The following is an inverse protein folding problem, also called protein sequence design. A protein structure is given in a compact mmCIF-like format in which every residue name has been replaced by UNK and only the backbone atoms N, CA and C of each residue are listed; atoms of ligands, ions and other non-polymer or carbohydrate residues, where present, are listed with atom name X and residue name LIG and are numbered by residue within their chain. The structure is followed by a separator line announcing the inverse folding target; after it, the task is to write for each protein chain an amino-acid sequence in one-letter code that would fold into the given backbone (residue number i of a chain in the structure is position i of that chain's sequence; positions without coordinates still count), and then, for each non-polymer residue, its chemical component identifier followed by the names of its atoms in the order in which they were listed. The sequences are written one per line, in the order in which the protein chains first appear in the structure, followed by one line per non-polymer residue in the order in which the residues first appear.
data_IF_938243159910
#
_entry.id   IF_938243159910
#
_cell.length_a   1.000
_cell.length_b   1.000
_cell.length_c   1.000
_cell.angle_alpha   90.00
_cell.angle_beta   90.00
_cell.angle_gamma   90.00
#
_symmetry.space_group_name_H-M   'P 1'
#
loop_
_entity.id
_entity.type
_entity.pdbx_description
1 polymer ?
#
# COMPACT_ATOMS: atom_id res chain seq x y z
N UNK A 1 62.99 -9.44 -8.48
CA UNK A 1 61.71 -8.50 -8.41
C UNK A 1 60.68 -10.09 -7.52
N UNK A 2 60.54 -10.37 -6.55
CA UNK A 2 60.00 -11.43 -5.86
C UNK A 2 58.35 -11.47 -6.69
N UNK A 3 58.52 -12.74 -6.68
CA UNK A 3 56.37 -12.57 -7.10
C UNK A 3 55.70 -12.36 -6.38
N UNK A 4 56.06 -12.08 -4.95
CA UNK A 4 55.21 -11.70 -3.80
C UNK A 4 54.73 -9.89 -3.73
N UNK A 5 56.45 -9.61 -4.31
CA UNK A 5 56.39 -7.73 -4.36
C UNK A 5 55.53 -7.31 -5.78
N UNK A 6 55.37 -7.99 -6.56
CA UNK A 6 54.56 -8.11 -8.06
C UNK A 6 52.82 -8.14 -7.36
N UNK A 7 52.95 -8.79 -6.78
CA UNK A 7 50.96 -8.82 -6.19
C UNK A 7 51.12 -7.60 -5.44
N UNK A 8 51.78 -7.16 -4.10
CA UNK A 8 51.24 -6.50 -3.56
C UNK A 8 51.26 -4.89 -4.05
N UNK A 9 51.89 -4.82 -5.15
CA UNK A 9 52.44 -4.05 -6.03
C UNK A 9 51.12 -3.42 -6.50
N UNK A 10 50.35 -4.39 -7.41
CA UNK A 10 49.20 -4.49 -8.48
C UNK A 10 48.30 -4.46 -7.16
N UNK A 11 47.80 -4.78 -6.22
CA UNK A 11 46.85 -4.52 -5.08
C UNK A 11 46.85 -3.21 -4.82
N UNK A 12 47.81 -2.49 -4.67
CA UNK A 12 48.04 -1.30 -4.41
C UNK A 12 47.19 -0.22 -5.48
N UNK A 13 47.77 -0.54 -6.76
CA UNK A 13 47.16 -0.05 -8.36
C UNK A 13 45.88 -0.03 -8.39
N UNK A 14 45.04 -1.08 -7.93
CA UNK A 14 43.72 -1.18 -7.95
C UNK A 14 42.79 0.06 -6.83
N UNK A 15 43.65 -0.25 -5.62
CA UNK A 15 43.19 -0.08 -4.34
C UNK A 15 43.00 2.11 -4.92
N UNK A 16 44.23 2.40 -5.67
CA UNK A 16 44.48 3.81 -5.83
C UNK A 16 43.25 4.73 -7.29
N UNK A 17 42.43 4.07 -7.87
CA UNK A 17 41.65 4.34 -8.89
C UNK A 17 40.22 4.68 -8.14
N UNK A 18 39.46 5.85 -8.21
CA UNK A 18 38.12 5.76 -8.66
C UNK A 18 37.44 5.04 -9.21
N UNK A 19 37.03 3.88 -9.22
CA UNK A 19 35.60 2.87 -10.21
C UNK A 19 34.94 3.40 -10.30
N UNK A 20 34.50 4.05 -11.74
CA UNK A 20 33.36 4.96 -12.55
C UNK A 20 32.82 3.55 -12.62
N UNK A 21 31.28 4.02 -11.99
CA UNK A 21 30.52 2.73 -12.73
C UNK A 21 29.50 3.49 -13.51
N UNK A 22 29.43 2.45 -14.62
CA UNK A 22 28.83 3.08 -15.96
C UNK A 22 27.78 2.23 -16.27
N UNK A 23 27.27 1.10 -16.30
CA UNK A 23 26.38 0.03 -16.40
C UNK A 23 26.27 -0.63 -15.17
N UNK A 24 25.26 -1.21 -14.69
CA UNK A 24 24.40 -1.90 -13.72
C UNK A 24 25.65 -3.31 -13.37
N UNK A 25 26.28 -3.59 -14.37
CA UNK A 25 27.04 -4.86 -13.95
C UNK A 25 28.06 -4.41 -13.59
N UNK A 26 28.79 -3.24 -13.56
CA UNK A 26 30.04 -2.66 -12.83
C UNK A 26 29.94 -1.97 -11.35
N UNK A 27 28.62 -1.83 -11.06
CA UNK A 27 27.79 -1.87 -10.03
C UNK A 27 27.66 -2.94 -8.70
N UNK A 28 27.23 -4.02 -9.84
CA UNK A 28 27.19 -5.61 -9.43
C UNK A 28 28.51 -5.91 -9.22
N UNK A 29 29.57 -5.86 -9.89
CA UNK A 29 30.94 -6.33 -9.62
C UNK A 29 31.69 -5.65 -8.39
N UNK A 30 31.66 -4.29 -8.37
CA UNK A 30 31.88 -3.63 -7.39
C UNK A 30 31.29 -4.32 -6.19
N UNK A 31 30.32 -4.68 -6.16
CA UNK A 31 29.49 -4.67 -4.76
C UNK A 31 29.88 -6.90 -4.70
N UNK A 32 30.51 -7.32 -5.88
CA UNK A 32 30.33 -8.63 -5.63
C UNK A 32 32.42 -8.79 -5.50
N UNK A 33 33.07 -7.65 -5.65
CA UNK A 33 34.52 -8.04 -5.23
C UNK A 33 34.69 -7.17 -3.76
N UNK A 34 33.46 -6.65 -3.32
CA UNK A 34 33.53 -5.77 -1.82
C UNK A 34 33.15 -7.01 -0.79
N UNK A 35 32.33 -7.93 -1.86
CA UNK A 35 31.87 -8.98 -0.60
C UNK A 35 33.04 -10.27 -0.55
N UNK A 36 33.59 -10.36 -1.81
CA UNK A 36 34.95 -11.47 -1.94
C UNK A 36 36.33 -11.14 -1.22
N UNK A 37 36.12 -9.94 -0.76
CA UNK A 37 37.48 -8.95 -0.37
C UNK A 37 37.39 -9.85 1.02
N UNK A 38 36.22 -10.30 1.70
CA UNK A 38 36.03 -10.83 2.89
C UNK A 38 34.87 -12.50 2.76
N UNK A 39 35.62 -13.23 2.40
CA UNK A 39 34.52 -14.24 2.32
C UNK A 39 33.95 -15.03 3.25
N UNK A 40 34.97 -14.72 4.67
CA UNK A 40 34.43 -15.79 6.04
C UNK A 40 33.36 -14.97 6.45
N UNK A 41 33.48 -13.67 6.21
CA UNK A 41 32.18 -12.77 7.04
C UNK A 41 30.64 -12.97 6.65
N UNK A 42 29.76 -13.54 7.53
CA UNK A 42 28.26 -14.02 7.22
C UNK A 42 27.67 -12.97 6.39
N UNK A 43 27.31 -12.74 5.88
CA UNK A 43 25.97 -11.92 4.97
C UNK A 43 24.88 -11.56 5.78
N UNK A 44 24.25 -10.54 6.60
CA UNK A 44 23.57 -10.44 7.29
C UNK A 44 22.18 -9.87 6.20
N UNK A 45 21.47 -10.40 5.65
CA UNK A 45 20.40 -10.02 4.18
C UNK A 45 19.02 -9.30 4.98
N UNK A 46 18.86 -8.06 5.19
CA UNK A 46 17.91 -7.15 6.31
C UNK A 46 16.74 -8.50 5.69
N UNK A 47 16.22 -8.28 7.12
CA UNK A 47 15.05 -8.56 6.69
C UNK A 47 13.52 -7.62 6.68
N UNK A 48 12.43 -8.39 6.23
CA UNK A 48 11.46 -7.25 5.89
C UNK A 48 11.25 -6.43 7.30
N UNK A 49 11.09 -5.12 6.68
CA UNK A 49 10.64 -4.09 7.40
C UNK A 49 9.38 -4.12 8.15
N UNK A 50 9.42 -3.99 9.32
CA UNK A 50 8.62 -4.16 10.44
C UNK A 50 7.40 -2.98 10.05
N UNK A 51 6.11 -3.10 9.90
CA UNK A 51 4.84 -1.95 9.95
C UNK A 51 4.98 -1.05 11.42
N UNK A 52 5.33 0.11 10.65
CA UNK A 52 5.35 1.29 11.85
C UNK A 52 4.02 0.99 12.55
N UNK A 53 4.11 0.29 13.97
CA UNK A 53 2.76 0.19 14.31
C UNK A 53 2.10 1.45 14.78
N UNK A 54 0.93 1.32 15.77
CA UNK A 54 0.43 2.34 16.51
C UNK A 54 1.37 2.35 17.80
N UNK A 55 2.14 3.81 18.25
CA UNK A 55 2.41 3.52 19.76
C UNK A 55 1.86 3.08 20.57
N UNK A 56 2.42 1.74 21.46
CA UNK A 56 1.91 0.84 22.88
C UNK A 56 1.72 1.79 23.55
N UNK A 57 0.70 2.46 24.23
CA UNK A 57 -0.05 2.69 25.18
C UNK A 57 0.77 2.26 26.73
N UNK A 58 1.68 2.86 27.21
CA UNK A 58 1.92 2.63 28.92
C UNK A 58 0.89 2.17 30.29
N UNK A 59 0.89 1.15 30.37
CA UNK A 59 -0.19 0.49 31.37
C UNK A 59 -0.26 1.63 32.52
N UNK A 60 0.44 2.31 32.81
CA UNK A 60 0.47 3.31 34.12
C UNK A 60 1.14 4.61 34.15
N UNK A 61 0.65 5.58 34.62
CA UNK A 61 0.82 6.48 34.28
C UNK A 61 1.27 7.26 36.21
N UNK A 62 2.42 7.50 35.94
CA UNK A 62 2.90 7.40 37.87
C UNK A 62 2.69 9.21 38.12
N UNK A 63 2.60 10.26 36.91
CA UNK A 63 2.36 11.53 37.54
C UNK A 63 0.84 11.86 36.95
N UNK A 64 0.04 11.33 37.64
CA UNK A 64 -1.16 11.59 37.33
C UNK A 64 -1.53 12.93 38.81
N UNK A 65 -1.60 13.79 38.34
CA UNK A 65 -2.28 15.16 39.26
C UNK A 65 -3.75 14.73 39.80
N UNK A 66 -4.29 15.04 41.06
CA UNK A 66 -5.24 14.76 41.55
C UNK A 66 -6.71 15.58 40.99
N UNK A 67 -7.64 15.14 40.97
CA UNK A 67 -8.66 15.35 39.73
C UNK A 67 -9.01 16.60 40.26
N UNK A 68 -9.53 17.03 40.95
CA UNK A 68 -9.75 18.43 41.63
C UNK A 68 -8.72 19.83 41.51
N UNK A 69 -7.21 19.02 41.13
CA UNK A 69 -6.11 19.90 41.03
C UNK A 69 -6.62 21.20 39.46
N UNK A 70 -6.02 22.11 39.55
CA UNK A 70 -5.87 23.15 38.70
C UNK A 70 -5.05 22.93 37.61
N UNK A 71 -5.60 23.16 36.32
CA UNK A 71 -4.22 22.93 34.82
C UNK A 71 -2.30 23.90 35.54
N UNK A 72 -1.73 23.02 35.35
CA UNK A 72 -0.43 23.00 35.52
C UNK A 72 -0.15 23.71 34.41
N UNK A 73 1.26 24.07 34.46
CA UNK A 73 2.00 24.89 33.34
C UNK A 73 2.20 23.72 32.31
N UNK A 74 2.43 22.42 32.22
CA UNK A 74 2.80 21.87 31.23
C UNK A 74 1.79 20.57 30.78
N UNK A 75 0.65 20.96 30.93
CA UNK A 75 -0.67 20.22 30.51
C UNK A 75 -0.86 19.91 29.37
N UNK A 76 -1.04 21.64 29.22
CA UNK A 76 -1.05 22.30 27.18
C UNK A 76 0.14 21.04 26.47
N UNK A 77 1.36 20.91 27.12
CA UNK A 77 2.24 19.78 26.29
C UNK A 77 2.07 18.45 26.36
N UNK A 78 1.19 18.13 27.48
CA UNK A 78 0.86 16.88 27.81
C UNK A 78 -0.39 16.54 26.69
N UNK A 79 -1.05 17.59 26.79
CA UNK A 79 -2.65 17.31 25.80
C UNK A 79 -2.37 17.25 24.25
N UNK A 80 -1.36 18.67 24.22
CA UNK A 80 -0.60 18.36 22.56
C UNK A 80 0.37 16.97 21.96
N UNK A 81 0.67 16.49 22.81
CA UNK A 81 1.89 15.29 22.61
C UNK A 81 0.73 14.17 22.65
N UNK A 82 -0.49 14.09 23.36
CA UNK A 82 -1.54 12.83 23.34
C UNK A 82 -2.36 13.04 22.14
N UNK A 83 -2.66 13.96 21.82
CA UNK A 83 -3.70 14.10 20.44
C UNK A 83 -2.83 13.85 19.65
N UNK A 84 -1.86 14.39 19.25
CA UNK A 84 -0.48 13.33 17.95
C UNK A 84 -0.51 11.94 18.04
N UNK A 85 -0.23 11.34 18.99
CA UNK A 85 -0.37 9.93 19.51
C UNK A 85 -1.67 9.50 18.88
N UNK A 86 -2.79 9.87 19.37
CA UNK A 86 -4.29 9.77 19.46
C UNK A 86 -4.37 10.17 17.48
N UNK A 87 -4.32 11.22 17.18
CA UNK A 87 -4.67 11.63 15.81
C UNK A 87 -3.40 10.42 14.59
N UNK A 88 -2.49 10.16 15.07
CA UNK A 88 -1.25 9.11 13.85
C UNK A 88 -2.56 7.55 14.71
N UNK A 89 -2.73 7.34 15.37
CA UNK A 89 -3.70 6.01 15.71
C UNK A 89 -4.28 5.90 14.86
N UNK A 90 -5.43 6.73 14.86
CA UNK A 90 -6.61 6.76 14.25
C UNK A 90 -6.69 6.99 12.88
N UNK A 91 -5.38 7.95 12.01
CA UNK A 91 -5.03 7.98 10.95
C UNK A 91 -4.48 6.40 10.32
N UNK A 92 -3.78 6.24 11.61
CA UNK A 92 -3.39 4.46 10.89
C UNK A 92 -4.12 3.42 10.96
N UNK A 93 -4.97 3.18 11.82
CA UNK A 93 -6.53 2.53 11.74
C UNK A 93 -7.38 2.58 10.92
N UNK A 94 -7.68 3.77 10.25
CA UNK A 94 -8.38 4.32 9.06
C UNK A 94 -7.74 3.83 7.87
N UNK A 95 -6.45 4.00 7.49
CA UNK A 95 -5.82 3.87 6.52
C UNK A 95 -5.64 1.73 6.56
N UNK A 96 -5.44 1.14 7.58
CA UNK A 96 -5.26 -0.17 7.80
C UNK A 96 -6.76 -0.96 7.14
N UNK A 97 -7.35 -0.21 7.73
CA UNK A 97 -8.58 -0.91 7.13
C UNK A 97 -9.14 -0.54 5.87
N UNK A 98 -9.00 0.48 5.04
CA UNK A 98 -8.95 0.46 4.23
C UNK A 98 -8.58 -0.34 3.03
N UNK A 99 -6.84 0.04 3.60
CA UNK A 99 -5.91 -1.51 2.72
C UNK A 99 -6.40 -2.69 3.11
N UNK A 100 -6.37 -3.08 4.24
CA UNK A 100 -6.58 -4.45 4.52
C UNK A 100 -8.07 -5.25 3.56
N UNK A 101 -9.67 -4.34 3.60
CA UNK A 101 -10.57 -4.01 2.93
C UNK A 101 -10.18 -4.28 1.07
N UNK A 102 -9.20 -3.13 0.29
CA UNK A 102 -8.89 -3.54 -0.69
C UNK A 102 -8.30 -4.95 -1.17
N UNK A 103 -7.50 -5.43 0.05
CA UNK A 103 -6.72 -6.31 -0.17
C UNK A 103 -8.39 -7.42 -0.29
N UNK A 104 -8.49 -7.93 0.61
CA UNK A 104 -9.95 -8.51 0.66
C UNK A 104 -10.40 -8.38 -0.57
N UNK A 105 -11.02 -8.14 -1.52
CA UNK A 105 -11.94 -7.57 -2.38
C UNK A 105 -10.66 -7.81 -3.81
N UNK A 106 -9.56 -8.01 -3.59
CA UNK A 106 -8.53 -7.88 -4.83
C UNK A 106 -8.43 -9.58 -4.30
N UNK A 107 -8.24 -10.32 -3.38
CA UNK A 107 -7.82 -11.69 -3.25
C UNK A 107 -9.67 -12.50 -3.56
N UNK A 108 -10.47 -11.63 -3.14
CA UNK A 108 -12.21 -12.39 -3.74
C UNK A 108 -11.50 -12.53 -5.06
N UNK A 109 -11.42 -10.83 -5.89
CA UNK A 109 -11.72 -11.58 -7.53
C UNK A 109 -10.60 -12.22 -8.12
N UNK A 110 -9.79 -12.24 -7.68
CA UNK A 110 -8.96 -12.85 -7.89
C UNK A 110 -9.07 -14.86 -7.39
N UNK A 111 -9.93 -14.86 -6.53
CA UNK A 111 -10.20 -16.75 -6.82
C UNK A 111 -11.33 -16.82 -7.56
N UNK A 112 -12.46 -15.98 -7.82
CA UNK A 112 -13.54 -16.13 -8.55
C UNK A 112 -12.74 -16.04 -10.55
N UNK A 113 -11.98 -14.93 -10.36
CA UNK A 113 -11.44 -15.58 -11.67
C UNK A 113 -10.63 -17.02 -11.80
N UNK A 114 -9.91 -17.45 -11.37
CA UNK A 114 -9.52 -18.57 -11.07
C UNK A 114 -10.44 -19.51 -11.49
N UNK A 115 -11.47 -19.67 -10.51
CA UNK A 115 -12.73 -20.77 -10.75
C UNK A 115 -13.16 -20.91 -12.16
N UNK A 116 -13.51 -19.35 -12.27
CA UNK A 116 -14.09 -19.52 -13.91
C UNK A 116 -13.18 -20.16 -14.84
N UNK A 117 -12.38 -19.35 -14.67
CA UNK A 117 -11.43 -19.72 -16.00
C UNK A 117 -11.02 -21.95 -15.47
N UNK A 118 -11.28 -22.06 -14.14
CA UNK A 118 -10.95 -23.59 -14.18
C UNK A 118 -12.26 -24.26 -14.78
N UNK A 119 -13.57 -23.94 -14.53
CA UNK A 119 -14.68 -24.50 -14.56
C UNK A 119 -14.64 -24.45 -16.50
N UNK A 120 -14.26 -23.51 -16.95
CA UNK A 120 -14.39 -23.19 -18.50
C UNK A 120 -13.15 -24.37 -18.73
N UNK A 121 -12.26 -24.68 -18.33
CA UNK A 121 -10.94 -25.19 -18.75
C UNK A 121 -11.27 -27.05 -18.42
N UNK A 122 -12.61 -27.23 -17.07
CA UNK A 122 -13.14 -27.89 -16.87
C UNK A 122 -14.06 -28.78 -17.66
N UNK A 123 -15.17 -27.91 -18.18
CA UNK A 123 -15.64 -28.31 -19.00
C UNK A 123 -15.23 -28.39 -20.52
N UNK A 124 -14.49 -27.70 -21.04
CA UNK A 124 -13.26 -28.27 -22.09
C UNK A 124 -12.86 -29.44 -22.41
N UNK A 125 -12.40 -29.86 -20.89
CA UNK A 125 -11.13 -31.17 -21.07
C UNK A 125 -12.12 -32.43 -21.18
N UNK A 126 -13.57 -31.68 -20.21
CA UNK A 126 -14.47 -33.00 -20.30
C UNK A 126 -15.04 -33.27 -21.46
N UNK A 127 -15.37 -32.45 -22.64
CA UNK A 127 -15.76 -32.81 -23.88
C UNK A 127 -15.25 -33.51 -24.85
N UNK A 128 -13.03 -32.83 -24.39
CA UNK A 128 -12.64 -33.56 -25.60
C UNK A 128 -11.79 -35.36 -24.64
N UNK A 129 -12.21 -35.25 -23.40
CA UNK A 129 -12.44 -36.66 -22.84
C UNK A 129 -13.44 -37.82 -23.07
N UNK A 130 -14.74 -37.12 -23.32
CA UNK A 130 -15.80 -37.75 -23.95
C UNK A 130 -15.39 -38.25 -25.50
N UNK A 131 -14.98 -37.02 -26.44
CA UNK A 131 -14.85 -37.30 -27.62
C UNK A 131 -13.45 -38.33 -27.73
N UNK A 132 -12.67 -38.60 -26.74
CA UNK A 132 -11.11 -39.35 -27.03
C UNK A 132 -11.68 -40.91 -26.51
N UNK A 133 -12.71 -41.02 -25.70
CA UNK A 133 -13.47 -42.04 -25.18
C UNK A 133 -14.11 -42.82 -26.27
N UNK A 134 -14.92 -41.87 -26.74
CA UNK A 134 -15.75 -42.12 -27.74
C UNK A 134 -15.06 -43.24 -29.29
N UNK A 135 -13.61 -42.42 -29.53
CA UNK A 135 -13.06 -42.24 -30.65
C UNK A 135 -12.29 -44.11 -30.16
N UNK A 136 -11.94 -43.69 -29.09
CA UNK A 136 -10.74 -44.98 -28.54
C UNK A 136 -11.70 -46.28 -28.38
N UNK A 137 -13.08 -46.22 -27.94
CA UNK A 137 -14.15 -47.59 -28.35
C UNK A 137 -14.02 -47.64 -29.50
N UNK A 138 -14.54 -46.75 -30.63
CA UNK A 138 -14.36 -47.11 -31.96
C UNK A 138 -13.23 -47.80 -32.50
N UNK A 139 -12.02 -47.54 -32.08
CA UNK A 139 -11.01 -48.26 -32.82
C UNK A 139 -10.94 -49.58 -32.48
N UNK A 140 -11.52 -49.96 -30.99
CA UNK A 140 -11.79 -51.00 -30.13
C UNK A 140 -12.67 -51.88 -31.09
N UNK A 141 -13.59 -51.52 -31.21
CA UNK A 141 -14.61 -52.26 -32.40
C UNK A 141 -14.46 -52.19 -33.38
N UNK A 142 -13.73 -51.42 -34.43
CA UNK A 142 -13.31 -51.65 -35.88
C UNK A 142 -12.35 -52.70 -36.09
N UNK A 143 -11.34 -53.05 -34.95
CA UNK A 143 -11.09 -54.51 -35.31
C UNK A 143 -11.98 -55.88 -34.99
N UNK A 144 -13.23 -55.40 -34.52
CA UNK A 144 -14.18 -56.87 -35.10
C UNK A 144 -15.49 -56.07 -35.64
N UNK A 145 -15.45 -56.29 -37.01
CA UNK A 145 -17.02 -56.23 -37.93
C UNK A 145 -16.98 -54.57 -38.26
N UNK A 146 -17.20 -54.32 -39.62
CA UNK A 146 -17.79 -53.59 -40.52
C UNK A 146 -19.01 -52.93 -40.19
N UNK A 147 -19.09 -51.67 -40.50
CA UNK A 147 -20.23 -50.97 -41.00
C UNK A 147 -21.25 -50.37 -40.42
N UNK A 148 -21.40 -49.07 -40.20
CA UNK A 148 -22.64 -48.25 -39.60
C UNK A 148 -22.42 -46.49 -39.79
N UNK A 149 -23.15 -46.35 -40.57
CA UNK A 149 -23.04 -45.11 -40.57
C UNK A 149 -24.02 -44.40 -39.57
N UNK A 150 -23.88 -43.47 -38.98
CA UNK A 150 -24.62 -42.68 -38.11
C UNK A 150 -23.65 -41.75 -36.94
N UNK A 151 -22.95 -40.71 -37.31
CA UNK A 151 -22.39 -39.98 -36.16
C UNK A 151 -22.47 -38.35 -36.42
N UNK A 152 -23.82 -37.36 -37.16
CA UNK A 152 -23.23 -36.25 -37.78
C UNK A 152 -24.55 -35.09 -37.10
N UNK A 153 -24.83 -35.84 -35.36
CA UNK A 153 -25.77 -35.08 -35.47
C UNK A 153 -25.81 -34.53 -34.14
N UNK A 154 -24.39 -34.29 -33.35
CA UNK A 154 -24.19 -33.39 -32.26
C UNK A 154 -23.59 -32.11 -32.32
N UNK A 155 -23.47 -31.93 -33.50
CA UNK A 155 -22.75 -30.51 -34.18
C UNK A 155 -23.75 -29.22 -33.66
N UNK A 156 -24.91 -29.33 -33.98
CA UNK A 156 -25.83 -27.98 -33.73
C UNK A 156 -26.19 -27.12 -32.53
N UNK A 157 -25.97 -27.95 -31.49
CA UNK A 157 -26.86 -27.72 -30.16
C UNK A 157 -26.08 -27.03 -29.27
N UNK A 158 -24.76 -26.68 -29.55
CA UNK A 158 -23.80 -25.85 -28.81
C UNK A 158 -22.85 -25.17 -28.74
N UNK A 159 -23.82 -23.89 -29.90
CA UNK A 159 -22.38 -23.26 -30.72
C UNK A 159 -23.10 -21.74 -29.95
N UNK A 160 -24.62 -21.89 -29.66
CA UNK A 160 -25.40 -20.92 -29.49
C UNK A 160 -25.11 -20.39 -27.65
N UNK A 161 -24.77 -22.07 -27.20
CA UNK A 161 -24.33 -21.29 -25.81
C UNK A 161 -23.20 -21.30 -25.40
N UNK A 162 -21.98 -20.97 -26.10
CA UNK A 162 -20.94 -20.25 -26.28
C UNK A 162 -20.61 -18.51 -26.16
N UNK A 163 -21.80 -18.32 -27.27
CA UNK A 163 -21.96 -16.56 -27.44
C UNK A 163 -22.53 -16.12 -26.09
N UNK A 164 -23.50 -16.59 -25.41
CA UNK A 164 -24.19 -16.01 -24.58
C UNK A 164 -23.43 -15.80 -22.94
N UNK A 165 -21.83 -16.81 -23.64
CA UNK A 165 -20.92 -16.00 -22.10
C UNK A 165 -20.01 -15.43 -22.22
N UNK A 166 -20.15 -14.70 -23.40
CA UNK A 166 -19.19 -13.52 -23.82
C UNK A 166 -19.42 -12.27 -24.06
N UNK A 167 -21.01 -12.46 -23.68
CA UNK A 167 -21.43 -10.75 -24.01
C UNK A 167 -22.11 -9.72 -23.18
N UNK A 168 -22.13 -10.58 -21.70
CA UNK A 168 -22.16 -9.65 -20.53
C UNK A 168 -20.67 -9.42 -19.33
N UNK A 169 -19.93 -9.04 -20.13
CA UNK A 169 -19.01 -7.98 -19.13
C UNK A 169 -18.32 -6.86 -20.13
N UNK A 170 -19.16 -6.10 -20.91
CA UNK A 170 -18.85 -4.69 -21.33
C UNK A 170 -19.85 -4.03 -20.93
N UNK A 171 -19.66 -3.36 -19.36
CA UNK A 171 -20.06 -2.70 -18.80
C UNK A 171 -19.24 -1.65 -18.86
N UNK A 172 -19.13 -0.66 -19.97
CA UNK A 172 -19.35 0.80 -19.65
C UNK A 172 -18.11 1.39 -19.05
N UNK A 173 -17.18 1.90 -19.85
CA UNK A 173 -16.70 3.05 -19.88
C UNK A 173 -17.42 4.42 -20.05
N UNK A 174 -17.96 5.13 -18.95
CA UNK A 174 -19.23 6.28 -19.15
C UNK A 174 -18.88 6.57 -17.77
N UNK A 175 -18.52 6.65 -16.95
CA UNK A 175 -18.01 7.79 -15.66
C UNK A 175 -16.99 8.91 -15.68
N UNK A 176 -16.56 8.91 -16.89
CA UNK A 176 -16.04 10.10 -17.76
C UNK A 176 -16.36 11.26 -17.31
N UNK A 177 -16.08 12.13 -16.37
CA UNK A 177 -16.40 13.84 -16.42
C UNK A 177 -17.17 14.68 -15.50
N UNK A 178 -18.09 14.14 -14.69
CA UNK A 178 -19.25 15.13 -14.11
C UNK A 178 -19.32 15.71 -12.56
N UNK A 179 -18.21 14.67 -11.31
CA UNK A 179 -18.17 15.45 -10.56
C UNK A 179 -17.03 15.47 -9.93
N UNK A 180 -16.41 17.16 -10.17
CA UNK A 180 -16.06 17.45 -9.26
C UNK A 180 -14.16 16.92 -9.17
N UNK A 181 -12.91 17.63 -9.76
CA UNK A 181 -13.20 19.24 -10.49
C UNK A 181 -13.09 20.79 -9.80
N UNK A 182 -14.54 20.03 -8.79
CA UNK A 182 -14.53 21.25 -7.49
C UNK A 182 -14.55 21.84 -6.41
N UNK A 183 -13.30 20.75 -5.95
CA UNK A 183 -12.79 20.86 -4.11
C UNK A 183 -11.52 21.09 -4.75
N UNK A 184 -10.80 21.07 -6.57
CA UNK A 184 -9.30 21.86 -6.32
C UNK A 184 -9.13 23.09 -7.12
N UNK A 185 -10.29 23.51 -7.54
CA UNK A 185 -9.96 25.01 -7.58
C UNK A 185 -10.78 25.58 -6.93
N UNK A 186 -11.01 25.27 -5.54
CA UNK A 186 -11.54 26.15 -4.40
C UNK A 186 -10.31 26.46 -3.58
N UNK A 187 -9.52 25.71 -3.01
CA UNK A 187 -8.71 25.73 -2.60
C UNK A 187 -6.86 26.38 -2.71
N UNK A 188 -6.61 26.32 -3.92
CA UNK A 188 -5.78 27.47 -4.76
C UNK A 188 -6.35 28.78 -4.42
N UNK A 189 -7.04 29.14 -4.40
CA UNK A 189 -8.08 30.29 -4.53
C UNK A 189 -7.71 31.31 -2.78
N UNK A 190 -7.01 30.55 -2.32
CA UNK A 190 -6.79 30.82 -0.59
C UNK A 190 -6.04 31.49 0.10
N UNK A 191 -4.95 31.32 -0.43
CA UNK A 191 -2.85 31.50 -0.58
C UNK A 191 -2.72 32.29 -1.65
N UNK A 192 -2.96 32.74 -2.28
CA UNK A 192 -3.25 33.95 -3.28
C UNK A 192 -3.16 35.53 -2.96
N UNK A 193 -3.69 36.03 -1.79
CA UNK A 193 -4.15 36.84 -1.66
C UNK A 193 -3.83 37.95 -0.64
N UNK A 194 -2.99 37.11 0.41
CA UNK A 194 -2.33 37.73 1.17
C UNK A 194 -1.08 37.79 1.55
N UNK A 195 0.00 37.86 0.71
CA UNK A 195 1.14 37.69 0.43
C UNK A 195 1.85 38.25 -1.11
N UNK A 196 1.28 39.84 -0.39
CA UNK A 196 2.02 40.51 -2.02
C UNK A 196 1.60 42.48 -1.37
N UNK A 197 2.40 42.65 -0.08
CA UNK A 197 2.71 43.80 0.28
C UNK A 197 3.47 43.96 1.47
N UNK A 198 5.06 43.86 0.86
CA UNK A 198 5.77 44.37 1.04
C UNK A 198 6.85 45.41 0.56
N UNK A 199 6.05 46.81 1.04
CA UNK A 199 7.59 47.55 1.63
C UNK A 199 6.87 49.28 2.01
N UNK A 200 7.74 49.98 2.65
CA UNK A 200 8.81 49.78 3.82
C UNK A 200 8.75 50.89 4.88
N UNK A 201 9.73 50.85 5.92
CA UNK A 201 9.88 51.72 6.80
C UNK A 201 9.14 52.38 7.76
N UNK A 202 10.19 52.82 8.74
CA UNK A 202 9.93 53.51 9.73
C UNK A 202 9.56 53.00 11.55
N UNK A 203 9.85 53.45 12.69
CA UNK A 203 9.28 53.25 14.08
C UNK A 203 9.25 54.37 14.12
N UNK A 204 8.05 54.27 15.59
CA UNK A 204 8.00 54.88 16.12
C UNK A 204 7.18 54.17 17.58
N UNK A 205 8.01 54.94 18.78
CA UNK A 205 7.38 54.67 20.17
C UNK A 205 6.27 54.99 20.44
N UNK A 206 5.48 54.76 21.45
CA UNK A 206 4.71 55.13 22.17
C UNK A 206 3.70 54.37 23.10
N UNK A 207 4.02 54.47 24.31
CA UNK A 207 3.39 54.38 25.84
C UNK A 207 2.31 53.32 25.74
N UNK A 208 2.49 52.68 26.73
CA UNK A 208 2.02 52.41 28.52
C UNK A 208 0.41 53.02 28.42
N UNK A 209 0.22 52.42 30.12
CA UNK A 209 -1.42 52.17 30.25
C UNK A 209 -2.20 52.30 29.78
N UNK A 210 -3.82 51.23 30.46
CA UNK A 210 -4.01 50.68 31.73
C UNK A 210 -5.01 50.38 31.43
N UNK A 211 -5.44 49.76 33.02
CA UNK A 211 -6.80 48.48 33.54
C UNK A 211 -7.95 48.56 32.26
N UNK A 212 -8.58 46.98 32.59
CA UNK A 212 -9.78 46.96 33.25
C UNK A 212 -10.17 45.78 34.01
N UNK A 213 -10.21 45.50 35.11
CA UNK A 213 -10.85 44.70 36.20
C UNK A 213 -12.14 44.25 36.34
N UNK A 214 -13.11 43.62 36.34
CA UNK A 214 -14.23 42.70 36.31
C UNK A 214 -14.53 41.82 36.67
N UNK A 215 -14.39 41.51 38.21
CA UNK A 215 -14.68 39.93 38.83
C UNK A 215 -16.00 39.38 38.64
N UNK A 216 -16.10 38.03 38.70
CA UNK A 216 -17.13 37.02 39.70
C UNK A 216 -19.00 36.97 39.25
N UNK A 217 -19.18 36.03 38.63
CA UNK A 217 -20.12 35.57 38.66
C UNK A 217 -20.30 34.58 40.32
N UNK A 218 -21.22 35.03 40.61
CA UNK A 218 -21.85 34.21 41.99
C UNK A 218 -23.27 33.55 41.79
N UNK A 219 -23.45 32.50 42.11
CA UNK A 219 -24.21 31.20 42.11
C UNK A 219 -25.54 31.37 41.71
N UNK A 220 -26.43 30.20 42.01
CA UNK A 220 -26.55 28.53 42.42
C UNK A 220 -28.00 27.73 41.69
N UNK A 221 -27.58 26.64 41.40
CA UNK A 221 -28.11 25.54 41.28
C UNK A 221 -28.32 24.55 42.09
N UNK A 222 -29.68 24.20 42.90
CA UNK A 222 -29.52 23.19 43.97
C UNK A 222 -29.93 22.05 43.91
N UNK A 223 -29.33 21.03 44.33
CA UNK A 223 -29.24 19.57 44.22
C UNK A 223 -30.70 19.13 44.05
N UNK A 224 -31.27 17.84 43.11
CA UNK A 224 -32.18 17.57 43.52
C UNK A 224 -31.22 15.57 43.45
N UNK A 225 -31.34 14.66 44.58
CA UNK A 225 -31.61 13.69 44.77
C UNK A 225 -33.10 13.06 44.82
N UNK A 226 -33.04 12.24 43.44
CA UNK A 226 -34.10 10.86 44.02
C UNK A 226 -34.18 10.29 43.09
#
# INVERSE_FOLDING_TARGET
MSYQEIENEAEEKIIGKPTIIRNATDLQRLKLEKLMKHPDKPILLPEKPKDRGVPVVPEFVRNVMGSSAGAGSGEFHVYRHLRRKEYARQKYMREKGERDRLDDEYHKKLEDNKKKAADRTAKKRAKRQKRRNKKGSVTATIKNESDSEESSEIENEEEQNIKQGESEQNDSQNDSVNDLQNENERRDRNLNETSNKNDPDNGKEVHSQNSDSAKVSEENVEHNEN
#
